data_IF_903037608273
#
_entry.id   IF_903037608273
#
_cell.length_a   1.000
_cell.length_b   1.000
_cell.length_c   1.000
_cell.angle_alpha   90.00
_cell.angle_beta   90.00
_cell.angle_gamma   90.00
#
_symmetry.space_group_name_H-M   'P 1'
#
loop_
_entity.id
_entity.type
_entity.pdbx_description
1 polymer ?
#
# COMPACT_ATOMS: atom_id res chain seq x y z
N UNK A 1 21.18 -11.71 -5.99
CA UNK A 1 19.98 -11.49 -6.46
C UNK A 1 19.45 -10.15 -5.74
N UNK A 2 19.72 -8.55 -6.46
CA UNK A 2 19.42 -7.55 -5.85
C UNK A 2 18.28 -7.60 -5.08
N UNK A 3 18.01 -7.26 -4.31
CA UNK A 3 17.07 -7.14 -3.33
C UNK A 3 15.81 -5.75 -3.02
N UNK A 4 14.78 -6.30 -4.09
CA UNK A 4 13.65 -5.47 -4.18
C UNK A 4 12.63 -5.33 -3.02
N UNK A 5 12.28 -3.71 -3.17
CA UNK A 5 11.66 -3.57 -1.85
C UNK A 5 10.66 -2.46 -2.59
N UNK A 6 8.90 -2.41 -2.43
CA UNK A 6 7.82 -1.65 -2.80
C UNK A 6 7.67 -0.88 -1.23
N UNK A 7 7.99 0.72 -1.28
CA UNK A 7 7.55 1.19 -0.34
C UNK A 7 6.10 2.11 -0.86
N UNK A 8 5.39 1.89 -0.71
CA UNK A 8 4.27 2.80 -0.48
C UNK A 8 4.12 3.51 0.90
N UNK A 9 3.17 4.56 0.54
CA UNK A 9 2.77 5.81 1.44
C UNK A 9 1.53 6.55 0.86
N UNK A 10 0.39 6.50 2.01
CA UNK A 10 -0.75 6.91 1.76
C UNK A 10 -0.70 8.03 3.06
N UNK A 11 -1.32 9.13 2.89
CA UNK A 11 -1.22 10.48 4.01
C UNK A 11 -2.44 11.05 3.77
N UNK A 12 -2.94 12.10 4.64
CA UNK A 12 -3.92 12.67 4.64
C UNK A 12 -3.37 14.44 4.17
N UNK A 13 -2.28 14.40 4.90
CA UNK A 13 -1.64 15.89 4.56
C UNK A 13 -0.58 16.27 5.35
N UNK A 14 0.19 17.28 5.34
CA UNK A 14 1.91 17.30 5.86
C UNK A 14 1.82 18.19 7.40
N UNK A 15 2.32 17.50 8.46
CA UNK A 15 2.37 18.21 9.40
C UNK A 15 2.55 17.30 10.85
N UNK A 16 2.25 17.70 12.20
CA UNK A 16 1.83 16.80 13.22
C UNK A 16 0.60 16.55 13.07
N UNK A 17 0.27 15.50 13.48
CA UNK A 17 -1.30 14.70 13.75
C UNK A 17 -1.48 14.34 12.42
N UNK A 18 -0.62 14.53 11.33
CA UNK A 18 -1.35 13.55 9.90
C UNK A 18 -1.22 11.98 9.70
N UNK A 19 -2.22 11.64 9.77
CA UNK A 19 -2.24 9.67 9.70
C UNK A 19 -1.63 9.88 8.34
N UNK A 20 -0.34 8.39 8.59
CA UNK A 20 0.07 8.52 7.51
C UNK A 20 0.30 6.36 7.59
N UNK A 21 0.13 5.87 6.40
CA UNK A 21 0.01 4.92 6.30
C UNK A 21 1.53 3.98 5.33
N UNK A 22 1.93 3.51 5.82
CA UNK A 22 3.39 2.99 4.81
C UNK A 22 3.08 1.28 4.88
N UNK A 23 2.82 1.16 3.48
CA UNK A 23 2.88 -0.49 2.96
C UNK A 23 4.79 -1.01 2.24
N UNK A 24 5.09 -1.68 3.01
CA UNK A 24 6.21 -2.27 2.16
C UNK A 24 5.79 -3.74 1.79
N UNK A 25 6.27 -3.98 0.51
CA UNK A 25 5.93 -4.70 -0.19
C UNK A 25 7.59 -5.92 -0.55
N UNK A 26 7.81 -6.96 -0.51
CA UNK A 26 8.63 -7.49 -0.67
C UNK A 26 10.24 -7.27 -0.22
N UNK A 27 9.74 -6.67 1.43
CA UNK A 27 10.93 -6.37 2.22
C UNK A 27 11.65 -7.48 2.45
N UNK A 28 13.17 -7.40 3.28
CA UNK A 28 13.63 -8.20 3.98
C UNK A 28 14.26 -8.99 2.67
N UNK A 29 14.66 -8.86 1.26
CA UNK A 29 15.19 -9.91 0.25
C UNK A 29 13.85 -10.23 -0.45
N UNK A 30 12.89 -9.30 -0.46
CA UNK A 30 11.60 -10.00 -0.82
C UNK A 30 11.31 -11.69 -0.18
N UNK A 31 10.75 -11.28 1.05
CA UNK A 31 10.60 -12.65 2.09
C UNK A 31 9.51 -11.87 2.69
N UNK A 32 9.00 -10.72 3.03
CA UNK A 32 8.46 -10.14 3.90
C UNK A 32 7.76 -8.63 3.43
N UNK A 33 6.36 -8.44 3.48
CA UNK A 33 5.36 -7.60 3.66
C UNK A 33 4.67 -7.17 4.74
N UNK A 34 4.49 -5.55 5.12
CA UNK A 34 3.65 -5.35 6.38
C UNK A 34 2.98 -4.09 5.56
N UNK A 35 2.18 -4.01 6.62
CA UNK A 35 1.43 -2.38 6.32
C UNK A 35 1.07 -1.79 7.59
N UNK A 36 1.80 -0.33 7.98
CA UNK A 36 1.56 0.22 9.15
C UNK A 36 0.76 1.99 9.28
N UNK A 37 0.10 1.73 10.28
CA UNK A 37 0.29 3.45 10.74
C UNK A 37 0.86 3.82 11.27
N UNK A 38 0.96 4.93 10.96
CA UNK A 38 2.79 5.68 11.80
C UNK A 38 1.94 6.40 12.76
N UNK A 39 0.91 6.66 13.15
CA UNK A 39 0.10 6.96 14.29
C UNK A 39 -0.26 6.15 15.53
N UNK A 40 0.10 4.80 15.02
CA UNK A 40 -0.01 3.92 15.82
C UNK A 40 0.82 2.72 15.46
N UNK A 41 1.62 2.35 16.30
CA UNK A 41 2.34 1.45 16.46
C UNK A 41 1.77 -0.01 16.22
N UNK A 42 0.64 0.14 16.60
CA UNK A 42 -0.24 -1.21 15.82
C UNK A 42 0.64 -1.71 14.76
N UNK A 43 0.41 -2.82 14.45
CA UNK A 43 0.68 -3.68 12.87
C UNK A 43 -0.46 -3.80 12.30
N UNK A 44 -0.11 -3.33 11.30
CA UNK A 44 -1.23 -3.66 10.12
C UNK A 44 -0.58 -5.23 10.12
N UNK A 45 -1.05 -5.77 9.44
CA UNK A 45 -1.13 -6.96 9.35
C UNK A 45 -0.01 -7.65 8.54
N UNK A 46 1.09 -8.33 8.28
CA UNK A 46 2.13 -9.17 7.60
C UNK A 46 2.08 -10.17 7.06
N UNK A 47 2.65 -10.41 5.70
CA UNK A 47 2.73 -11.61 5.10
C UNK A 47 4.22 -11.98 4.91
N UNK A 48 4.42 -13.00 4.97
CA UNK A 48 5.76 -13.62 4.92
C UNK A 48 5.99 -14.50 3.33
N UNK A 49 4.97 -13.95 2.57
CA UNK A 49 5.42 -14.67 1.10
C UNK A 49 6.41 -14.25 0.46
N UNK A 50 7.52 -15.33 0.42
CA UNK A 50 8.24 -15.17 -0.52
C UNK A 50 8.26 -14.49 -2.23
N UNK A 51 9.28 -13.73 -2.58
CA UNK A 51 9.77 -13.64 -4.15
C UNK A 51 8.21 -12.99 -5.33
N UNK A 52 7.44 -12.50 -3.66
CA UNK A 52 6.15 -11.06 -4.44
C UNK A 52 6.60 -10.71 -5.85
N UNK A 53 7.74 -9.76 -5.65
CA UNK A 53 8.60 -8.61 -6.31
C UNK A 53 9.35 -9.47 -7.80
N UNK A 54 8.85 -9.43 -8.74
CA UNK A 54 9.97 -9.98 -10.08
C UNK A 54 11.28 -8.91 -10.37
N UNK A 55 12.11 -9.44 -10.22
CA UNK A 55 13.30 -8.64 -10.97
C UNK A 55 13.26 -8.38 -12.45
N UNK A 56 12.82 -9.35 -13.30
CA UNK A 56 12.83 -9.05 -14.74
C UNK A 56 11.65 -8.13 -14.80
N UNK A 57 10.61 -8.81 -14.51
CA UNK A 57 8.88 -7.98 -14.96
C UNK A 57 8.62 -7.12 -13.80
N UNK A 58 7.66 -5.74 -14.55
CA UNK A 58 7.00 -5.12 -13.76
C UNK A 58 6.08 -5.90 -12.76
N UNK A 59 5.66 -5.79 -11.25
CA UNK A 59 4.73 -6.76 -10.54
C UNK A 59 3.94 -5.22 -10.32
N UNK A 60 2.10 -5.91 -10.66
CA UNK A 60 1.28 -4.92 -10.33
C UNK A 60 0.81 -5.28 -9.13
N UNK A 61 0.35 -4.19 -8.58
CA UNK A 61 0.04 -3.94 -7.33
C UNK A 61 -0.97 -3.12 -7.24
N UNK A 62 -1.86 -3.02 -6.77
CA UNK A 62 -3.06 -2.42 -6.17
C UNK A 62 -3.27 -2.18 -5.26
N UNK A 63 -3.51 -0.31 -4.84
CA UNK A 63 -3.62 -0.36 -3.48
C UNK A 63 -5.32 0.41 -3.33
N UNK A 64 -6.08 -0.23 -2.66
CA UNK A 64 -7.37 0.36 -2.53
C UNK A 64 -7.58 1.05 -1.14
N UNK A 65 -8.63 1.89 -1.09
CA UNK A 65 -9.21 2.31 0.29
C UNK A 65 -10.51 2.08 0.16
N UNK A 66 -11.42 1.29 0.69
CA UNK A 66 -12.48 1.39 0.49
C UNK A 66 -13.32 2.11 1.52
N UNK A 67 -14.56 2.25 1.29
CA UNK A 67 -15.44 3.53 1.88
C UNK A 67 -15.88 2.99 3.05
N UNK A 68 -16.03 1.48 3.69
CA UNK A 68 -15.74 1.44 5.29
C UNK A 68 -14.97 1.34 5.75
N UNK A 69 -13.55 1.95 5.34
CA UNK A 69 -12.11 2.38 6.12
C UNK A 69 -11.41 1.63 5.83
N UNK A 70 -11.51 0.32 5.16
CA UNK A 70 -10.73 -0.94 4.70
C UNK A 70 -9.68 -0.26 3.89
N UNK A 71 -8.34 -0.25 4.15
CA UNK A 71 -7.38 -0.51 2.90
C UNK A 71 -6.58 -1.78 2.75
N UNK A 72 -6.85 -2.32 1.23
CA UNK A 72 -5.99 -3.49 1.05
C UNK A 72 -5.13 -3.01 0.25
N UNK A 73 -3.97 -3.87 0.34
CA UNK A 73 -2.40 -4.14 -0.96
C UNK A 73 -3.00 -5.45 -1.52
N UNK A 74 -2.88 -5.27 -2.62
CA UNK A 74 -3.45 -6.54 -3.80
C UNK A 74 -2.46 -6.61 -4.91
N UNK A 75 -1.95 -8.37 -5.33
CA UNK A 75 -1.23 -8.42 -6.43
C UNK A 75 -1.75 -9.40 -7.10
N UNK A 76 -2.13 -9.27 -8.37
CA UNK A 76 -2.62 -10.16 -9.22
C UNK A 76 -1.87 -11.83 -8.89
N UNK A 77 -2.58 -12.64 -8.47
CA UNK A 77 -2.81 -14.20 -8.63
C UNK A 77 -1.95 -14.34 -7.32
N UNK A 78 -2.38 -13.66 -6.29
CA UNK A 78 -2.03 -13.68 -5.03
C UNK A 78 -3.47 -13.76 -4.66
N UNK A 79 -3.86 -14.84 -3.88
CA UNK A 79 -5.18 -15.15 -3.21
C UNK A 79 -5.16 -14.23 -1.82
N UNK A 80 -6.48 -13.89 -1.98
CA UNK A 80 -6.58 -12.74 -0.48
C UNK A 80 -5.72 -11.32 -1.14
N UNK A 81 -6.31 -10.03 -0.67
CA UNK A 81 -5.54 -9.09 -0.49
C UNK A 81 -4.06 -9.68 0.69
N UNK A 82 -2.78 -9.04 0.05
CA UNK A 82 -1.52 -9.51 0.58
C UNK A 82 -1.15 -8.79 1.69
N UNK A 83 -1.92 -7.74 2.25
CA UNK A 83 -1.96 -6.78 3.62
C UNK A 83 -3.20 -5.85 3.47
N UNK A 84 -3.85 -5.41 4.65
CA UNK A 84 -5.29 -5.07 4.70
C UNK A 84 -4.80 -4.81 6.01
N UNK A 85 -5.58 -3.53 6.52
CA UNK A 85 -6.06 -2.84 7.63
C UNK A 85 -7.01 -1.97 7.66
N UNK A 86 -7.49 -1.80 9.16
CA UNK A 86 -8.47 -0.67 9.19
C UNK A 86 -7.78 0.99 9.29
N UNK A 87 -8.30 1.35 8.46
CA UNK A 87 -7.89 2.68 7.81
C UNK A 87 -8.33 3.80 7.87
N UNK A 88 -9.57 2.88 9.01
CA UNK A 88 -11.39 4.59 8.96
C UNK A 88 -10.57 5.40 9.55
N UNK A 89 -9.50 5.94 10.27
CA UNK A 89 -8.95 7.40 10.43
C UNK A 89 -8.36 8.07 9.17
N UNK A 90 -8.15 7.56 8.12
CA UNK A 90 -7.58 7.86 6.92
C UNK A 90 -8.66 8.46 6.00
N UNK A 91 -9.17 9.25 6.73
CA UNK A 91 -10.48 9.48 5.50
C UNK A 91 -10.67 10.30 4.26
N UNK A 92 -9.36 10.96 4.12
CA UNK A 92 -8.88 11.54 2.96
C UNK A 92 -7.56 11.07 2.45
N UNK A 93 -7.33 10.50 0.94
CA UNK A 93 -5.66 10.30 1.24
C UNK A 93 -5.37 11.83 0.12
N UNK A 94 -4.55 12.58 0.77
CA UNK A 94 -4.09 13.79 -0.04
C UNK A 94 -2.70 13.75 -1.03
N UNK A 95 -2.15 12.68 -0.14
CA UNK A 95 -1.01 12.12 -0.99
C UNK A 95 -0.77 10.76 -0.85
N UNK A 96 0.12 10.40 -2.40
CA UNK A 96 0.21 9.16 -2.48
C UNK A 96 1.96 9.29 -2.88
N UNK A 97 3.07 8.65 -2.00
CA UNK A 97 4.43 8.51 -2.73
C UNK A 97 4.68 6.71 -2.89
N UNK A 98 5.61 6.55 -3.56
CA UNK A 98 6.07 5.38 -3.97
C UNK A 98 7.86 5.56 -4.16
N UNK A 99 8.86 4.96 -3.40
CA UNK A 99 9.80 4.71 -3.27
C UNK A 99 10.39 2.99 -2.63
N UNK A 100 11.92 2.88 -3.17
CA UNK A 100 12.43 1.99 -2.79
C UNK A 100 13.74 2.09 -2.05
N UNK A 101 14.09 1.32 -0.87
CA UNK A 101 15.17 1.79 -0.29
C UNK A 101 16.69 1.33 -0.86
N UNK A 102 16.46 0.43 -1.30
CA UNK A 102 18.21 0.05 -1.23
C UNK A 102 18.48 -0.34 -2.83
N UNK A 103 17.21 -0.68 -4.34
CA UNK A 103 17.98 -0.36 -5.76
C UNK A 103 16.91 0.28 -6.42
N UNK A 104 17.45 1.23 -6.97
CA UNK A 104 16.41 1.62 -7.74
C UNK A 104 15.37 1.49 -9.31
N UNK A 105 14.18 1.43 -8.42
CA UNK A 105 12.75 0.89 -9.36
C UNK A 105 12.30 2.06 -10.28
N UNK A 106 11.75 1.23 -11.51
CA UNK A 106 11.12 2.24 -12.36
C UNK A 106 9.40 2.10 -11.96
N UNK A 107 8.48 2.88 -11.45
CA UNK A 107 7.45 2.90 -10.79
C UNK A 107 6.71 3.37 -12.43
N UNK A 108 5.13 2.72 -12.15
CA UNK A 108 4.27 3.28 -13.19
C UNK A 108 3.17 3.37 -12.31
N UNK A 109 2.43 4.59 -12.43
CA UNK A 109 1.11 4.36 -11.62
C UNK A 109 0.03 4.72 -12.57
N UNK A 110 -1.18 4.23 -12.82
CA UNK A 110 -2.45 4.81 -12.82
C UNK A 110 -3.41 4.88 -12.17
N UNK A 111 -4.06 6.25 -11.72
CA UNK A 111 -5.41 6.17 -10.91
C UNK A 111 -6.26 6.05 -11.81
N UNK A 112 -7.24 5.33 -11.78
CA UNK A 112 -8.50 5.43 -12.60
C UNK A 112 -9.89 5.52 -12.43
N UNK A 113 -9.93 5.64 -11.32
CA UNK A 113 -11.37 5.85 -10.51
C UNK A 113 -10.96 6.72 -8.97
N UNK A 114 -11.72 7.82 -8.92
CA UNK A 114 -12.23 8.33 -7.52
C UNK A 114 -14.16 7.77 -8.09
N UNK A 115 -14.13 6.77 -6.77
CA UNK A 115 -15.98 6.58 -7.07
C UNK A 115 -16.37 7.93 -6.16
N UNK A 116 -16.48 8.61 -6.23
CA UNK A 116 -17.17 9.68 -5.66
C UNK A 116 -19.03 8.96 -5.14
N UNK A 117 -18.67 8.27 -3.92
CA UNK A 117 -19.92 8.08 -3.35
C UNK A 117 -21.17 9.21 -3.46
N UNK A 118 -21.36 9.28 -4.64
CA UNK A 118 -22.78 10.57 -4.87
C UNK A 118 -23.83 10.04 -5.79
N UNK A 119 -24.46 9.20 -5.75
CA UNK A 119 -25.84 8.83 -6.23
C UNK A 119 -26.37 7.37 -5.33
N UNK A 120 -27.18 7.71 -4.22
CA UNK A 120 -28.24 6.98 -3.41
C UNK A 120 -28.82 8.27 -3.05
N UNK A 121 -29.59 9.29 -3.90
CA UNK A 121 -30.79 10.04 -3.80
C UNK A 121 -31.38 9.97 -4.95
N UNK A 122 -32.14 8.87 -4.66
CA UNK A 122 -33.73 8.92 -5.29
C UNK A 122 -34.87 8.46 -4.86
#
# INVERSE_FOLDING_TARGET
MATKDANIVLTNGYGEGTIRYTAVVGGYANTYSWLRNTSDTTVGLDSHLPNILSPLWPTPITVEQKHNGRLDISIPGVAEPLLTADASDLTEVKSFCIYAWTNPCRWFYNCTEIEDALSDDF
#
